data_IF_833473994794
#
_entry.id   IF_833473994794
#
_cell.length_a   1.000
_cell.length_b   1.000
_cell.length_c   1.000
_cell.angle_alpha   90.00
_cell.angle_beta   90.00
_cell.angle_gamma   90.00
#
_symmetry.space_group_name_H-M   'P 1'
#
loop_
_entity.id
_entity.type
_entity.pdbx_description
1 polymer ?
#
# COMPACT_ATOMS: atom_id res chain seq x y z
N UNK A 1 -16.60 -15.84 0.64
CA UNK A 1 -15.33 -16.15 -0.03
C UNK A 1 -15.80 -15.69 -1.33
N UNK A 2 -16.94 -15.39 -2.18
CA UNK A 2 -17.37 -15.09 -3.45
C UNK A 2 -17.33 -13.99 -3.84
N UNK A 3 -17.05 -12.58 -3.05
CA UNK A 3 -16.92 -11.70 -3.09
C UNK A 3 -15.24 -10.80 -3.45
N UNK A 4 -14.32 -11.59 -3.07
CA UNK A 4 -13.06 -10.72 -2.75
C UNK A 4 -12.89 -10.91 -4.41
N UNK A 5 -12.29 -9.85 -4.99
CA UNK A 5 -11.76 -8.80 -6.02
C UNK A 5 -10.28 -9.63 -6.06
N UNK A 6 -9.52 -10.54 -7.01
CA UNK A 6 -8.30 -10.47 -7.21
C UNK A 6 -7.45 -9.84 -8.28
N UNK A 7 -8.15 -8.76 -8.98
CA UNK A 7 -7.67 -7.68 -9.18
C UNK A 7 -8.66 -6.65 -10.10
N UNK A 8 -8.55 -5.34 -10.05
CA UNK A 8 -9.46 -4.54 -10.24
C UNK A 8 -8.41 -3.34 -11.64
N UNK A 9 -8.76 -3.08 -12.45
CA UNK A 9 -8.34 -1.82 -13.13
C UNK A 9 -8.53 -1.41 -13.50
N UNK A 10 -8.47 -0.32 -13.91
CA UNK A 10 -8.79 0.92 -14.49
C UNK A 10 -8.40 1.39 -15.62
N UNK A 11 -9.07 1.65 -16.73
CA UNK A 11 -8.81 2.01 -18.11
C UNK A 11 -8.68 3.57 -18.17
N UNK A 12 -8.27 4.14 -17.68
CA UNK A 12 -8.46 5.79 -18.23
C UNK A 12 -8.55 6.54 -19.15
N UNK A 13 -9.80 7.57 -19.62
CA UNK A 13 -9.84 7.93 -20.62
C UNK A 13 -9.71 9.54 -20.65
N UNK A 14 -9.25 10.21 -19.47
CA UNK A 14 -8.60 11.07 -19.03
C UNK A 14 -7.46 10.72 -17.74
N UNK A 15 -6.47 11.47 -17.80
CA UNK A 15 -5.32 11.58 -16.96
C UNK A 15 -5.16 12.97 -16.71
N UNK A 16 -5.06 13.61 -15.54
CA UNK A 16 -4.20 14.88 -15.16
C UNK A 16 -2.78 13.98 -14.36
N UNK A 17 -2.32 14.78 -15.48
CA UNK A 17 -0.82 14.94 -14.54
C UNK A 17 -0.21 16.24 -14.21
N UNK A 18 0.56 16.10 -12.77
CA UNK A 18 0.94 17.78 -12.42
C UNK A 18 2.29 17.19 -11.75
N UNK A 19 3.20 17.80 -12.84
CA UNK A 19 4.78 17.71 -12.10
C UNK A 19 4.71 18.97 -11.39
N UNK A 20 5.33 18.56 -10.08
CA UNK A 20 5.60 19.35 -9.32
C UNK A 20 7.26 20.21 -9.41
N UNK A 21 7.68 19.15 -9.86
CA UNK A 21 9.20 19.79 -10.08
C UNK A 21 9.75 20.74 -10.90
N UNK A 22 8.52 20.88 -12.56
CA UNK A 22 8.65 21.52 -13.67
C UNK A 22 7.65 22.28 -13.49
N UNK A 23 6.61 22.14 -12.33
CA UNK A 23 5.23 23.23 -12.11
C UNK A 23 4.51 23.24 -13.46
N UNK A 24 4.51 22.32 -13.70
CA UNK A 24 3.78 21.95 -15.13
C UNK A 24 2.72 21.00 -14.81
N UNK A 25 1.42 21.04 -15.15
CA UNK A 25 0.39 20.54 -15.53
C UNK A 25 -0.55 20.59 -16.87
N UNK A 26 -0.98 18.55 -16.88
CA UNK A 26 -1.72 18.69 -18.40
C UNK A 26 -2.97 17.16 -18.07
N UNK A 27 -3.37 17.30 -19.24
CA UNK A 27 -4.29 16.41 -19.18
C UNK A 27 -4.06 15.79 -20.40
N UNK A 28 -4.00 14.58 -20.43
CA UNK A 28 -3.67 13.19 -21.39
C UNK A 28 -5.50 12.94 -21.59
N UNK A 29 -5.56 12.80 -23.02
CA UNK A 29 -6.91 12.22 -23.21
C UNK A 29 -7.07 11.23 -24.08
N UNK A 30 -7.82 10.24 -23.74
CA UNK A 30 -7.74 9.22 -24.88
C UNK A 30 -9.15 8.66 -25.22
N UNK A 31 -9.21 8.31 -26.32
CA UNK A 31 -10.78 7.90 -27.10
C UNK A 31 -10.15 5.94 -27.52
N UNK A 32 -10.94 5.47 -26.79
CA UNK A 32 -10.98 3.62 -27.42
C UNK A 32 -11.73 3.74 -28.34
N UNK A 33 -11.93 2.67 -29.36
CA UNK A 33 -12.43 1.61 -30.15
C UNK A 33 -12.13 0.44 -30.34
N UNK A 34 -13.35 -0.62 -30.36
CA UNK A 34 -13.19 -1.78 -30.67
C UNK A 34 -14.18 -2.21 -31.35
N UNK A 35 -14.41 -4.08 -31.46
CA UNK A 35 -15.67 -4.08 -32.36
C UNK A 35 -17.18 -3.93 -31.60
N UNK A 36 -17.90 -3.25 -32.15
CA UNK A 36 -19.16 -2.38 -31.97
C UNK A 36 -19.09 -1.32 -30.21
N UNK A 37 -17.59 -0.59 -30.32
CA UNK A 37 -17.58 0.26 -28.94
C UNK A 37 -17.14 1.29 -29.33
N UNK A 38 -17.18 2.41 -29.24
CA UNK A 38 -16.25 3.29 -28.85
C UNK A 38 -17.01 4.74 -27.95
N UNK A 39 -15.55 5.31 -27.55
CA UNK A 39 -16.06 6.27 -26.27
C UNK A 39 -15.61 7.41 -27.06
N UNK A 40 -15.46 7.48 -28.26
CA UNK A 40 -15.52 8.87 -29.61
C UNK A 40 -17.06 9.67 -28.92
N UNK A 41 -16.81 10.77 -28.45
CA UNK A 41 -18.09 11.69 -27.93
C UNK A 41 -18.77 11.39 -27.58
N UNK A 42 -18.41 10.20 -25.92
CA UNK A 42 -19.44 10.45 -24.85
C UNK A 42 -18.59 11.49 -24.11
N UNK A 43 -19.54 11.75 -23.13
CA UNK A 43 -19.22 12.71 -22.09
C UNK A 43 -18.64 11.97 -21.01
N UNK A 44 -17.75 12.74 -20.93
CA UNK A 44 -16.95 12.27 -19.54
C UNK A 44 -16.67 12.82 -17.76
N UNK A 45 -18.33 13.19 -18.14
CA UNK A 45 -18.75 13.52 -16.52
C UNK A 45 -18.39 12.56 -15.53
N UNK A 46 -17.80 12.71 -14.35
CA UNK A 46 -17.62 12.38 -13.15
C UNK A 46 -19.39 12.06 -12.71
N UNK A 47 -19.50 10.79 -12.25
CA UNK A 47 -20.71 10.47 -11.34
C UNK A 47 -20.35 10.69 -9.35
N UNK A 48 -20.89 12.01 -8.84
CA UNK A 48 -20.40 11.77 -7.77
C UNK A 48 -21.01 11.10 -6.82
N UNK A 49 -20.89 9.89 -6.17
CA UNK A 49 -21.42 9.63 -5.13
C UNK A 49 -20.74 9.96 -4.09
N UNK A 50 -22.17 10.32 -2.99
CA UNK A 50 -21.76 11.36 -1.68
C UNK A 50 -21.25 9.60 -1.07
N UNK A 51 -20.01 10.01 -0.26
CA UNK A 51 -19.02 9.12 0.93
C UNK A 51 -20.67 8.77 1.85
N UNK A 52 -20.43 7.54 2.30
CA UNK A 52 -21.24 6.89 3.19
C UNK A 52 -20.10 6.61 4.57
N UNK A 53 -20.80 7.35 5.77
CA UNK A 53 -19.93 6.60 6.78
C UNK A 53 -20.41 5.12 7.14
N UNK A 54 -19.40 4.56 7.96
CA UNK A 54 -19.47 2.53 8.58
C UNK A 54 -20.66 3.27 9.29
N UNK A 55 -21.67 2.07 9.23
CA UNK A 55 -22.82 2.17 10.47
C UNK A 55 -22.49 1.15 10.93
N UNK A 56 -21.72 -0.09 11.23
CA UNK A 56 -21.06 -0.87 12.19
C UNK A 56 -19.59 -0.42 12.96
N UNK A 57 -20.06 -0.62 14.07
CA UNK A 57 -18.21 -0.74 14.69
C UNK A 57 -17.86 -2.18 14.43
N UNK A 58 -16.24 -2.52 13.92
CA UNK A 58 -15.95 -3.76 13.80
C UNK A 58 -15.20 -3.99 14.77
N UNK A 59 -14.60 -5.63 15.36
CA UNK A 59 -14.22 -6.48 16.33
C UNK A 59 -12.75 -5.61 16.00
N UNK A 60 -11.73 -5.44 16.98
CA UNK A 60 -10.64 -4.53 16.70
C UNK A 60 -9.49 -4.96 15.58
N UNK A 61 -9.66 -6.47 15.46
CA UNK A 61 -8.84 -7.02 14.39
C UNK A 61 -9.13 -8.68 14.08
N UNK A 62 -8.35 -9.36 13.24
CA UNK A 62 -8.80 -10.28 12.96
C UNK A 62 -7.82 -11.83 14.00
N UNK A 63 -7.06 -11.06 14.77
CA UNK A 63 -6.49 -11.97 15.96
C UNK A 63 -7.03 -11.27 17.36
N UNK A 64 -7.15 -12.69 18.75
CA UNK A 64 -7.45 -12.21 19.76
C UNK A 64 -5.85 -11.64 20.27
N UNK A 65 -5.78 -11.21 21.91
CA UNK A 65 -4.42 -11.00 22.15
C UNK A 65 -3.40 -12.56 22.58
N UNK A 66 -2.06 -12.59 21.69
CA UNK A 66 -1.45 -13.55 22.20
C UNK A 66 -1.66 -14.54 20.85
N UNK A 67 -2.66 -14.37 19.86
CA UNK A 67 -2.57 -15.53 18.80
C UNK A 67 -1.30 -15.08 17.75
N UNK A 68 -1.48 -13.95 17.25
CA UNK A 68 0.00 -13.40 16.44
C UNK A 68 0.81 -14.41 17.32
N UNK A 69 1.44 -13.63 18.29
CA UNK A 69 2.67 -14.45 18.73
C UNK A 69 2.76 -16.11 19.16
N UNK A 70 1.53 -16.85 19.01
CA UNK A 70 1.64 -18.02 19.26
C UNK A 70 1.86 -18.46 17.24
N UNK A 71 1.56 -17.97 16.58
CA UNK A 71 1.29 -18.49 15.15
C UNK A 71 3.24 -17.88 14.95
N UNK A 72 3.47 -16.87 15.45
CA UNK A 72 5.17 -16.94 15.35
C UNK A 72 5.62 -18.22 15.87
N UNK A 73 5.57 -18.34 17.63
CA UNK A 73 5.71 -19.67 18.00
C UNK A 73 5.62 -20.70 16.72
N UNK A 74 4.87 -21.08 16.12
CA UNK A 74 4.49 -22.10 15.09
C UNK A 74 5.27 -22.19 14.20
N UNK A 75 5.54 -20.83 13.86
CA UNK A 75 6.49 -20.58 12.48
C UNK A 75 7.58 -21.28 12.89
N UNK A 76 8.59 -20.65 13.92
CA UNK A 76 9.46 -21.26 15.01
C UNK A 76 9.70 -22.44 14.56
N UNK A 77 8.87 -23.37 14.68
CA UNK A 77 9.17 -24.90 14.85
C UNK A 77 8.91 -25.90 13.27
N UNK A 78 8.46 -24.68 12.00
CA UNK A 78 8.81 -24.66 11.12
C UNK A 78 10.36 -24.50 10.37
N UNK A 79 10.73 -23.16 10.59
CA UNK A 79 11.82 -22.90 10.56
C UNK A 79 13.15 -23.81 11.48
N UNK A 80 13.15 -24.61 12.67
CA UNK A 80 13.82 -25.45 13.53
C UNK A 80 13.65 -26.93 12.68
N UNK A 81 12.81 -27.14 11.70
CA UNK A 81 12.36 -28.57 10.59
C UNK A 81 13.12 -28.37 9.57
N UNK A 82 13.19 -26.87 9.13
CA UNK A 82 14.15 -26.50 7.73
C UNK A 82 12.94 -26.53 6.51
N UNK A 83 11.33 -26.29 6.80
CA UNK A 83 10.44 -25.85 6.53
C UNK A 83 10.39 -24.49 5.57
N UNK A 84 11.19 -23.83 6.41
CA UNK A 84 10.74 -22.39 6.24
C UNK A 84 12.20 -22.28 6.26
N UNK A 85 12.74 -20.75 5.60
CA UNK A 85 13.58 -19.79 6.04
C UNK A 85 12.94 -18.35 6.07
N UNK A 86 12.11 -17.80 5.36
CA UNK A 86 11.29 -16.48 5.36
C UNK A 86 9.70 -16.82 5.79
N UNK A 87 9.25 -15.85 6.72
CA UNK A 87 8.02 -15.86 6.20
C UNK A 87 7.40 -14.71 7.54
N UNK A 88 6.59 -13.87 6.35
CA UNK A 88 5.89 -12.66 6.43
C UNK A 88 4.40 -12.50 7.12
N UNK A 89 4.19 -13.11 8.38
CA UNK A 89 2.40 -13.25 8.74
C UNK A 89 1.80 -11.88 8.30
N UNK A 90 0.93 -11.73 8.52
CA UNK A 90 0.41 -10.45 8.85
C UNK A 90 -1.00 -10.49 9.80
N UNK A 91 -1.51 -9.58 10.40
CA UNK A 91 -2.69 -9.36 11.07
C UNK A 91 -3.59 -8.00 10.52
N UNK A 92 -4.34 -8.24 10.62
CA UNK A 92 -5.68 -7.42 10.25
C UNK A 92 -6.25 -5.96 11.57
N UNK A 93 -6.40 -4.94 11.69
CA UNK A 93 -6.81 -4.25 12.22
C UNK A 93 -7.74 -3.04 11.90
N UNK A 94 -8.93 -3.24 12.81
CA UNK A 94 -10.11 -2.56 11.85
C UNK A 94 -10.70 -1.62 12.94
N UNK A 95 -11.00 -0.33 12.36
CA UNK A 95 -11.43 0.67 12.96
C UNK A 95 -12.97 1.38 12.42
N UNK A 96 -13.60 1.38 12.80
CA UNK A 96 -14.82 2.52 12.54
C UNK A 96 -14.44 3.60 11.43
N UNK A 97 -14.78 4.01 10.25
CA UNK A 97 -14.26 4.90 9.55
C UNK A 97 -15.22 5.70 9.80
N UNK A 98 -15.57 7.18 10.33
CA UNK A 98 -16.62 8.24 10.34
C UNK A 98 -15.61 9.27 9.49
N UNK A 99 -14.48 9.51 9.33
CA UNK A 99 -13.72 10.69 8.50
C UNK A 99 -13.56 10.53 6.93
N UNK A 100 -13.92 11.22 6.10
CA UNK A 100 -13.58 11.17 5.05
C UNK A 100 -12.73 10.46 3.88
N UNK A 101 -12.26 9.56 3.29
CA UNK A 101 -11.26 9.11 2.60
C UNK A 101 -10.20 9.91 2.56
N UNK A 102 -10.56 10.74 1.61
CA UNK A 102 -9.91 12.22 1.22
C UNK A 102 -8.91 12.92 2.23
N UNK A 103 -9.42 13.21 3.53
CA UNK A 103 -8.77 13.41 4.45
C UNK A 103 -8.11 12.38 5.12
N UNK A 104 -8.52 11.26 5.49
CA UNK A 104 -7.19 10.35 5.94
C UNK A 104 -6.40 10.42 4.91
N UNK A 105 -6.16 10.58 3.22
CA UNK A 105 -5.20 10.21 2.31
C UNK A 105 -4.37 11.70 2.92
N UNK A 106 -4.76 12.96 3.03
CA UNK A 106 -4.07 14.59 3.08
C UNK A 106 -3.18 14.29 4.33
N UNK A 107 -3.76 13.60 5.81
CA UNK A 107 -3.56 13.06 6.92
C UNK A 107 -2.14 12.54 6.75
N UNK A 108 -2.21 10.78 5.59
CA UNK A 108 -1.27 10.62 5.98
C UNK A 108 0.19 10.71 5.20
N UNK A 109 -0.50 11.56 4.19
CA UNK A 109 0.55 12.20 3.58
C UNK A 109 1.51 13.00 4.09
N UNK A 110 0.99 13.42 5.01
CA UNK A 110 1.19 14.61 6.21
C UNK A 110 2.49 14.15 7.17
N UNK A 111 1.87 13.02 7.41
CA UNK A 111 2.64 11.92 8.48
C UNK A 111 3.95 11.36 8.10
N UNK A 112 3.47 10.66 7.18
CA UNK A 112 4.68 9.49 6.33
C UNK A 112 4.58 10.07 4.95
N UNK A 113 5.29 10.77 4.66
CA UNK A 113 5.83 11.27 3.19
C UNK A 113 6.41 9.82 2.51
N UNK A 114 6.08 9.74 1.57
CA UNK A 114 6.62 7.58 1.32
C UNK A 114 6.50 8.13 -0.44
N UNK A 115 8.17 7.40 -0.96
CA UNK A 115 8.12 6.62 -2.37
C UNK A 115 6.72 7.40 -3.46
N UNK A 116 5.79 6.11 -2.75
CA UNK A 116 4.71 5.95 -3.50
C UNK A 116 3.14 5.70 -2.51
N UNK A 117 2.72 6.80 -2.91
CA UNK A 117 1.26 7.16 -2.14
C UNK A 117 -0.20 7.17 -3.29
N UNK A 118 -0.97 6.41 -2.78
CA UNK A 118 -2.18 6.37 -3.57
C UNK A 118 -3.32 6.40 -2.95
N UNK A 119 -4.35 6.90 -3.68
CA UNK A 119 -5.95 7.39 -2.87
C UNK A 119 -6.68 6.75 -4.21
N UNK A 120 -7.11 5.16 -4.26
CA UNK A 120 -8.44 4.88 -5.36
C UNK A 120 -9.63 4.24 -4.48
N UNK A 121 -10.61 4.99 -5.22
CA UNK A 121 -11.84 4.76 -5.34
C UNK A 121 -12.30 3.56 -6.06
N UNK A 122 -12.56 2.38 -5.39
CA UNK A 122 -12.96 1.29 -6.18
C UNK A 122 -14.32 0.97 -6.20
N UNK A 123 -15.28 1.97 -5.84
CA UNK A 123 -16.52 1.96 -6.02
C UNK A 123 -16.91 1.07 -4.78
N UNK A 124 -18.36 0.79 -5.05
CA UNK A 124 -19.50 0.84 -3.95
C UNK A 124 -19.05 0.82 -1.98
N UNK A 125 -18.76 2.22 -2.25
CA UNK A 125 -17.79 3.29 -0.83
C UNK A 125 -16.83 2.15 -0.17
N UNK A 126 -16.14 1.83 -1.13
CA UNK A 126 -14.77 1.11 -0.82
C UNK A 126 -13.48 2.03 -1.73
N UNK A 127 -12.87 2.14 -0.02
CA UNK A 127 -11.38 2.95 -0.95
C UNK A 127 -10.11 2.61 -0.59
N UNK A 128 -9.08 2.79 -1.08
CA UNK A 128 -7.71 2.10 -0.98
C UNK A 128 -6.81 3.36 -0.39
N UNK A 129 -6.33 3.35 0.10
CA UNK A 129 -5.46 4.52 0.52
C UNK A 129 -4.17 4.21 1.16
N UNK A 130 -2.89 4.32 0.51
CA UNK A 130 -2.06 4.00 1.48
C UNK A 130 -0.78 4.77 0.84
N UNK A 131 0.09 4.98 1.68
CA UNK A 131 1.65 4.99 1.55
C UNK A 131 2.62 4.13 1.42
N UNK A 132 3.48 3.71 0.39
CA UNK A 132 4.04 2.17 0.47
C UNK A 132 5.76 3.08 0.17
N UNK A 133 6.02 2.55 1.26
CA UNK A 133 7.88 2.92 1.03
C UNK A 133 8.60 1.43 0.19
N UNK A 134 7.92 0.73 -0.21
CA UNK A 134 8.65 -0.24 -0.99
C UNK A 134 8.19 -0.08 -2.58
N UNK A 135 8.98 -0.44 -3.58
CA UNK A 135 8.70 -0.56 -4.91
C UNK A 135 8.73 -2.09 -4.90
N UNK A 136 7.51 -2.78 -5.51
CA UNK A 136 7.48 -4.29 -5.99
C UNK A 136 8.10 -4.39 -6.98
N UNK A 137 7.76 -3.54 -8.17
CA UNK A 137 8.49 -3.89 -9.53
C UNK A 137 8.29 -2.55 -10.46
N UNK A 138 9.12 -1.87 -11.08
CA UNK A 138 9.15 -0.81 -12.32
C UNK A 138 9.60 -1.52 -13.58
N UNK A 139 9.26 -1.31 -14.58
CA UNK A 139 9.18 -1.85 -16.17
C UNK A 139 9.68 -0.60 -16.63
N UNK A 140 10.80 -0.42 -17.30
CA UNK A 140 10.90 0.73 -18.15
C UNK A 140 11.79 0.27 -19.57
N UNK A 141 10.86 -0.06 -20.39
CA UNK A 141 11.67 -0.52 -21.85
C UNK A 141 11.60 -1.88 -21.20
N UNK A 142 13.03 -2.48 -21.60
CA UNK A 142 13.25 -3.33 -21.79
C UNK A 142 14.33 -3.86 -19.71
N UNK A 143 14.21 -2.98 -19.01
CA UNK A 143 14.85 -2.64 -17.96
C UNK A 143 13.75 -3.04 -17.03
N UNK A 144 14.02 -4.07 -16.09
CA UNK A 144 13.18 -4.51 -14.69
C UNK A 144 13.84 -4.19 -13.48
N UNK A 145 13.63 -3.54 -12.55
CA UNK A 145 13.86 -3.31 -11.31
C UNK A 145 12.85 -3.75 -10.15
N UNK A 146 13.65 -3.91 -9.31
CA UNK A 146 12.75 -3.64 -8.05
C UNK A 146 13.46 -3.47 -6.60
N UNK A 147 13.08 -3.07 -5.75
CA UNK A 147 14.10 -2.65 -4.33
C UNK A 147 13.37 -2.93 -3.27
N UNK A 148 13.41 -4.56 -2.95
CA UNK A 148 13.53 -5.44 -1.65
C UNK A 148 13.51 -4.72 -0.48
N UNK A 149 12.94 -4.57 0.81
CA UNK A 149 13.21 -4.03 2.21
C UNK A 149 13.13 -4.90 2.79
N UNK A 150 14.10 -5.73 3.73
CA UNK A 150 14.25 -6.44 4.96
C UNK A 150 14.89 -5.90 5.52
N UNK A 151 15.04 -5.98 6.92
CA UNK A 151 15.16 -5.31 8.59
C UNK A 151 14.44 -3.89 8.82
N UNK A 152 14.14 -4.01 10.34
CA UNK A 152 13.17 -2.83 10.32
C UNK A 152 13.67 -2.80 11.69
N UNK A 153 13.72 -1.55 12.00
CA UNK A 153 14.40 -0.69 13.12
C UNK A 153 13.39 0.65 13.60
N UNK A 154 12.99 0.83 14.78
CA UNK A 154 12.04 2.15 15.28
C UNK A 154 13.04 3.40 15.30
N UNK A 155 12.62 4.40 14.46
CA UNK A 155 13.88 5.90 14.67
C UNK A 155 13.94 5.88 15.93
N UNK A 156 15.20 6.79 16.08
CA UNK A 156 15.46 7.29 17.22
C UNK A 156 14.46 8.66 18.09
N UNK A 157 14.21 8.98 18.88
CA UNK A 157 13.84 10.12 19.78
C UNK A 157 14.79 11.58 19.43
N UNK A 158 15.68 11.18 19.08
CA UNK A 158 16.69 12.64 18.84
C UNK A 158 17.92 12.24 17.55
N UNK A 159 18.73 12.80 16.88
CA UNK A 159 19.70 11.97 16.06
C UNK A 159 20.87 11.32 16.20
N UNK A 160 21.12 11.42 18.06
CA UNK A 160 22.29 10.41 18.47
C UNK A 160 21.43 9.44 18.52
N UNK A 161 20.35 9.58 19.59
CA UNK A 161 19.66 7.99 19.56
C UNK A 161 19.35 7.13 17.99
N UNK A 162 18.91 8.29 16.90
CA UNK A 162 18.84 7.39 15.59
C UNK A 162 20.16 6.96 14.89
N UNK A 163 21.06 7.52 15.24
CA UNK A 163 21.94 7.34 14.49
C UNK A 163 22.87 5.87 15.16
N UNK A 164 22.07 6.05 16.80
CA UNK A 164 22.79 4.30 17.26
C UNK A 164 22.09 3.07 16.46
N UNK A 165 20.98 3.32 16.78
CA UNK A 165 19.45 2.71 15.88
C UNK A 165 19.73 2.37 14.67
N UNK A 166 19.95 3.06 14.26
CA UNK A 166 20.86 2.83 12.42
C UNK A 166 21.83 1.90 12.32
N UNK A 167 22.92 1.84 13.47
CA UNK A 167 24.26 1.47 13.58
C UNK A 167 23.28 0.21 13.91
N UNK A 168 22.62 -0.06 14.84
CA UNK A 168 22.37 -1.54 15.34
C UNK A 168 21.61 -2.24 14.38
N UNK A 169 21.00 -1.73 13.34
CA UNK A 169 19.99 -2.33 12.60
C UNK A 169 21.52 -2.73 11.39
N UNK A 170 22.40 -2.22 10.78
CA UNK A 170 23.15 -2.15 10.04
C UNK A 170 24.48 -3.47 10.66
N UNK A 171 24.77 -3.55 11.61
CA UNK A 171 25.49 -4.57 12.17
C UNK A 171 24.62 -5.42 12.84
N UNK A 172 23.21 -5.95 12.71
CA UNK A 172 22.66 -7.32 13.15
C UNK A 172 22.69 -8.35 12.23
N UNK A 173 23.08 -9.68 12.60
CA UNK A 173 23.50 -10.46 12.09
C UNK A 173 22.08 -10.53 11.41
N UNK A 174 21.50 -10.64 12.44
CA UNK A 174 19.49 -11.27 11.62
C UNK A 174 19.13 -10.38 10.69
N UNK A 175 19.37 -9.27 10.94
CA UNK A 175 18.55 -8.57 9.58
C UNK A 175 19.29 -8.65 8.41
N UNK A 176 20.89 -9.01 8.11
CA UNK A 176 21.69 -9.15 7.47
C UNK A 176 20.85 -10.42 6.49
N UNK A 177 21.04 -11.55 7.04
CA UNK A 177 21.02 -12.54 6.81
C UNK A 177 19.41 -12.93 6.34
N UNK A 178 18.56 -12.14 6.73
CA UNK A 178 16.78 -12.11 6.25
C UNK A 178 17.28 -10.84 5.22
N UNK A 179 18.13 -9.91 4.67
CA UNK A 179 17.90 -9.39 3.59
C UNK A 179 19.17 -9.56 2.31
N UNK A 180 19.73 -10.51 2.96
CA UNK A 180 20.53 -11.71 1.96
C UNK A 180 19.83 -12.67 1.65
N UNK A 181 19.08 -13.07 2.04
CA UNK A 181 18.19 -14.24 1.13
C UNK A 181 17.51 -13.90 0.12
#
# INVERSE_FOLDING_TARGET
KESQRDLVLFLPDEILVVDHYSTKAWTDRYDYSGEGFSTEGLARDAHVEPFKTADRIPPRGDHEPGEYANLVRRAMESFKRGDLFEVVPGQMFYERCETQPSDISRKLKSINPSPYSFFINLGENEYLIGASPEMFVRVNGRRVETCPISGTIKRGDDAISDSEQILKLLNSKKDESELTM
#
